data_IF_879889146290
#
_entry.id   IF_879889146290
#
_cell.length_a   1.000
_cell.length_b   1.000
_cell.length_c   1.000
_cell.angle_alpha   90.00
_cell.angle_beta   90.00
_cell.angle_gamma   90.00
#
_symmetry.space_group_name_H-M   'P 1'
#
loop_
_entity.id
_entity.type
_entity.pdbx_description
1 polymer ?
#
# COMPACT_ATOMS: atom_id res chain seq x y z
N UNK A 1 22.30 -24.18 10.50
CA UNK A 1 22.45 -23.67 11.85
C UNK A 1 23.65 -24.40 12.45
N UNK A 2 24.32 -23.15 13.05
CA UNK A 2 25.45 -23.73 13.54
C UNK A 2 25.95 -23.22 15.10
N UNK A 3 26.72 -24.41 15.92
CA UNK A 3 26.54 -24.52 17.31
C UNK A 3 28.04 -24.38 17.83
N UNK A 4 28.28 -23.51 18.90
CA UNK A 4 29.65 -23.16 19.07
C UNK A 4 29.55 -23.18 20.27
N UNK A 5 31.01 -23.94 21.13
CA UNK A 5 30.81 -24.00 22.89
C UNK A 5 30.46 -22.02 23.14
N UNK A 6 30.32 -22.45 24.33
CA UNK A 6 30.65 -21.13 25.16
C UNK A 6 31.92 -20.87 25.59
N UNK A 7 32.72 -21.35 25.42
CA UNK A 7 34.34 -20.92 25.84
C UNK A 7 34.71 -20.20 24.51
N UNK A 8 34.06 -20.14 23.66
CA UNK A 8 34.39 -19.64 22.00
C UNK A 8 33.72 -18.62 22.15
N UNK A 9 32.33 -18.85 22.35
CA UNK A 9 31.44 -17.38 22.83
C UNK A 9 32.03 -16.47 22.99
N UNK A 10 32.54 -16.84 24.91
CA UNK A 10 32.69 -15.81 25.53
C UNK A 10 33.79 -15.03 25.38
N UNK A 11 34.82 -15.42 24.62
CA UNK A 11 36.07 -14.60 24.27
C UNK A 11 35.66 -13.88 23.01
N UNK A 12 34.81 -14.21 22.53
CA UNK A 12 34.37 -13.21 20.64
C UNK A 12 34.23 -12.00 20.90
N UNK A 13 35.56 -11.05 20.38
CA UNK A 13 35.27 -9.76 19.91
C UNK A 13 33.43 -9.12 19.34
N UNK A 14 33.25 -9.77 18.66
CA UNK A 14 32.45 -10.02 18.11
C UNK A 14 30.65 -10.27 18.48
N UNK A 15 31.22 -10.84 20.16
CA UNK A 15 29.41 -10.98 20.45
C UNK A 15 28.46 -10.00 20.49
N UNK A 16 28.54 -8.73 20.49
CA UNK A 16 27.81 -7.73 20.46
C UNK A 16 26.94 -7.68 19.30
N UNK A 17 27.86 -8.12 18.29
CA UNK A 17 27.00 -7.86 17.04
C UNK A 17 26.27 -8.89 16.43
N UNK A 18 26.75 -10.32 16.85
CA UNK A 18 26.06 -11.93 16.57
C UNK A 18 24.96 -12.13 17.03
N UNK A 19 24.19 -12.35 15.84
CA UNK A 19 22.85 -13.29 15.92
C UNK A 19 22.61 -14.95 17.24
N UNK A 20 23.58 -14.69 17.92
CA UNK A 20 24.00 -16.30 18.75
C UNK A 20 23.15 -16.06 19.80
N UNK A 21 22.14 -17.15 19.91
CA UNK A 21 21.86 -17.39 21.44
C UNK A 21 21.90 -18.17 22.35
N UNK A 22 22.25 -17.54 23.30
CA UNK A 22 22.56 -18.68 24.25
C UNK A 22 21.13 -19.91 24.62
N UNK A 23 21.76 -21.17 24.75
CA UNK A 23 21.51 -22.52 25.16
C UNK A 23 21.82 -23.32 26.45
N UNK A 24 21.25 -23.99 26.43
CA UNK A 24 21.74 -24.96 27.93
C UNK A 24 23.38 -25.41 27.60
N UNK A 25 24.08 -25.86 26.65
CA UNK A 25 25.23 -26.47 26.38
C UNK A 25 25.89 -25.61 25.55
N UNK A 26 24.88 -25.25 24.58
CA UNK A 26 25.70 -24.23 23.08
C UNK A 26 25.01 -23.29 23.09
N UNK A 27 26.22 -21.92 22.53
CA UNK A 27 26.00 -20.93 21.21
C UNK A 27 25.43 -21.45 20.24
N UNK A 28 23.63 -20.97 19.77
CA UNK A 28 23.10 -21.35 18.49
C UNK A 28 23.05 -20.33 17.32
N UNK A 29 23.26 -20.36 16.29
CA UNK A 29 23.59 -19.63 15.59
C UNK A 29 22.56 -19.87 14.31
N UNK A 30 20.96 -19.22 14.37
CA UNK A 30 20.26 -19.46 13.59
C UNK A 30 19.46 -18.33 12.29
N UNK A 31 20.57 -18.55 10.89
CA UNK A 31 20.70 -17.55 10.14
C UNK A 31 19.08 -18.27 9.31
N UNK A 32 18.35 -18.04 9.38
CA UNK A 32 16.76 -18.36 8.26
C UNK A 32 16.67 -18.26 6.66
N UNK A 33 16.98 -18.82 6.11
CA UNK A 33 16.77 -18.62 4.17
C UNK A 33 15.49 -17.34 4.22
N UNK A 34 14.48 -17.61 5.36
CA UNK A 34 13.16 -16.91 5.02
C UNK A 34 13.31 -15.27 5.82
N UNK A 35 14.60 -15.16 6.77
CA UNK A 35 14.90 -13.83 7.63
C UNK A 35 16.06 -13.44 6.58
N UNK A 36 16.68 -14.04 5.94
CA UNK A 36 17.22 -13.54 4.95
C UNK A 36 16.54 -12.67 3.56
N UNK A 37 15.73 -13.31 2.86
CA UNK A 37 15.03 -13.04 2.29
C UNK A 37 13.82 -11.60 2.67
N UNK A 38 13.12 -11.74 4.02
CA UNK A 38 13.08 -10.93 4.38
C UNK A 38 13.28 -9.70 5.20
N UNK A 39 14.84 -9.60 5.37
CA UNK A 39 15.93 -8.50 5.19
C UNK A 39 16.08 -7.63 3.69
N UNK A 40 16.43 -8.68 2.88
CA UNK A 40 16.80 -7.97 1.48
C UNK A 40 15.61 -7.41 0.68
N UNK A 41 14.00 -8.24 0.99
CA UNK A 41 12.83 -7.28 0.73
C UNK A 41 12.53 -5.70 1.49
N UNK A 42 13.14 -5.34 2.46
CA UNK A 42 13.04 -4.39 3.73
C UNK A 42 14.05 -3.47 3.03
N UNK A 43 15.09 -3.76 2.16
CA UNK A 43 16.14 -3.16 1.91
C UNK A 43 15.38 -2.48 0.60
N UNK A 44 15.13 -3.43 -0.41
CA UNK A 44 14.27 -2.68 -1.64
C UNK A 44 13.13 -1.99 -1.55
N UNK A 45 12.70 -2.12 -0.76
CA UNK A 45 10.97 -1.27 -0.45
C UNK A 45 11.92 0.07 0.44
N UNK A 46 12.64 -0.22 1.20
CA UNK A 46 13.54 1.64 1.90
C UNK A 46 13.70 2.28 0.22
N UNK A 47 14.49 1.48 -0.54
CA UNK A 47 15.25 1.81 -1.66
C UNK A 47 14.55 2.59 -2.98
N UNK A 48 13.07 2.43 -2.69
CA UNK A 48 12.11 2.89 -3.46
C UNK A 48 10.81 3.86 -2.36
N UNK A 49 11.34 3.93 -1.36
CA UNK A 49 10.04 4.45 -0.64
C UNK A 49 9.38 5.57 -1.14
N UNK A 50 9.48 6.14 -1.66
CA UNK A 50 8.81 7.39 -2.35
C UNK A 50 7.84 6.59 -3.77
N UNK A 51 8.25 5.72 -4.36
CA UNK A 51 7.40 5.48 -5.23
C UNK A 51 6.41 4.27 -4.87
N UNK A 52 6.64 3.56 -3.97
CA UNK A 52 5.89 2.38 -3.54
C UNK A 52 4.70 3.40 -2.83
N UNK A 53 5.13 4.39 -1.86
CA UNK A 53 4.13 5.10 -0.90
C UNK A 53 3.42 5.22 -2.13
N UNK A 54 3.36 6.26 -2.98
CA UNK A 54 2.30 6.41 -4.19
C UNK A 54 1.58 5.51 -4.88
N UNK A 55 2.42 4.24 -5.25
CA UNK A 55 1.70 3.45 -5.56
C UNK A 55 0.44 2.60 -4.76
N UNK A 56 0.91 2.14 -3.42
CA UNK A 56 0.34 2.23 -2.75
C UNK A 56 -1.10 2.65 -2.28
N UNK A 57 -0.78 4.28 -2.20
CA UNK A 57 -1.97 5.40 -1.92
C UNK A 57 -2.69 4.92 -3.02
N UNK A 58 -2.47 4.81 -3.99
CA UNK A 58 -3.40 4.97 -5.69
C UNK A 58 -4.70 3.01 -5.40
N UNK A 59 -3.77 2.52 -4.64
CA UNK A 59 -4.88 1.19 -4.23
C UNK A 59 -5.46 1.02 -3.46
N UNK A 60 -4.83 1.55 -1.69
CA UNK A 60 -5.48 1.59 -0.76
C UNK A 60 -7.15 2.75 -1.04
N UNK A 61 -6.77 3.74 -1.58
CA UNK A 61 -7.71 4.60 -1.93
C UNK A 61 -8.56 4.28 -2.59
N UNK A 62 -8.23 3.35 -3.90
CA UNK A 62 -9.44 2.52 -5.26
C UNK A 62 -10.09 1.52 -3.83
N UNK A 63 -9.46 0.84 -3.07
CA UNK A 63 -10.01 -0.18 -2.30
C UNK A 63 -11.21 0.12 -0.95
N UNK A 64 -10.84 1.40 -0.97
CA UNK A 64 -11.63 2.58 0.34
C UNK A 64 -12.91 3.09 -0.55
N UNK A 65 -12.50 3.62 -1.82
CA UNK A 65 -13.35 3.88 -2.80
C UNK A 65 -14.91 3.18 -2.89
N UNK A 66 -13.96 1.68 -3.33
CA UNK A 66 -14.99 0.47 -3.68
C UNK A 66 -15.85 -0.16 -2.62
N UNK A 67 -15.64 0.11 -1.15
CA UNK A 67 -16.04 -0.11 -0.04
C UNK A 67 -16.80 0.77 0.41
N UNK A 68 -16.77 2.05 0.47
CA UNK A 68 -17.61 2.51 1.00
C UNK A 68 -18.19 3.31 0.15
N UNK A 69 -17.66 3.53 -1.29
CA UNK A 69 -18.34 4.06 -2.50
C UNK A 69 -19.45 3.26 -2.97
N UNK A 70 -19.17 2.11 -3.17
CA UNK A 70 -19.91 1.14 -3.69
C UNK A 70 -20.78 -0.04 -2.94
N UNK A 71 -20.50 0.11 -1.72
CA UNK A 71 -20.84 -1.26 -0.75
C UNK A 71 -19.74 -2.59 -1.00
N UNK A 72 -18.88 -2.74 -1.41
CA UNK A 72 -18.32 -3.80 -1.83
C UNK A 72 -18.31 -4.70 -0.70
N UNK A 73 -17.66 -4.15 0.86
CA UNK A 73 -18.18 -4.72 1.82
C UNK A 73 -19.74 -5.84 1.91
N UNK A 74 -20.77 -5.36 2.03
CA UNK A 74 -21.91 -5.85 2.22
C UNK A 74 -22.42 -6.09 0.79
N UNK A 75 -22.07 -7.43 -0.03
CA UNK A 75 -23.06 -7.75 -1.15
C UNK A 75 -24.14 -8.66 -0.89
N UNK A 76 -25.50 -8.17 -1.50
CA UNK A 76 -26.60 -8.74 -1.17
C UNK A 76 -26.81 -9.82 -2.22
N UNK A 77 -26.11 -10.58 -2.68
CA UNK A 77 -26.09 -11.91 -3.37
C UNK A 77 -25.15 -12.86 -2.98
N UNK A 78 -25.43 -13.77 -2.64
CA UNK A 78 -24.99 -15.40 -2.64
C UNK A 78 -24.40 -16.37 -3.93
N UNK A 79 -23.57 -17.12 -3.69
CA UNK A 79 -22.71 -17.76 -4.56
C UNK A 79 -21.79 -17.06 -5.38
N UNK A 80 -20.16 -17.52 -5.50
CA UNK A 80 -19.73 -17.46 -5.87
C UNK A 80 -19.46 -16.70 -7.18
N UNK A 81 -20.34 -16.90 -7.96
CA UNK A 81 -20.56 -16.74 -9.33
C UNK A 81 -21.28 -15.28 -9.31
N UNK A 82 -21.88 -15.65 -8.86
CA UNK A 82 -23.12 -14.08 -8.49
C UNK A 82 -22.35 -13.07 -7.65
N UNK A 83 -21.51 -13.14 -6.97
CA UNK A 83 -20.65 -11.98 -6.18
C UNK A 83 -19.63 -11.84 -7.07
N UNK A 84 -18.41 -12.30 -8.00
CA UNK A 84 -17.86 -11.74 -9.16
C UNK A 84 -18.47 -10.89 -9.94
N UNK A 85 -19.35 -11.49 -10.40
CA UNK A 85 -20.23 -10.66 -11.85
C UNK A 85 -20.62 -9.18 -10.76
N UNK A 86 -21.23 -9.23 -9.73
CA UNK A 86 -21.85 -8.12 -8.94
C UNK A 86 -19.97 -7.10 -8.63
N UNK A 87 -18.85 -7.68 -8.19
CA UNK A 87 -17.53 -7.16 -8.03
C UNK A 87 -17.39 -6.43 -9.08
N UNK A 88 -17.06 -6.96 -10.41
CA UNK A 88 -17.23 -7.14 -11.46
C UNK A 88 -17.34 -5.52 -12.16
N UNK A 89 -18.94 -5.44 -12.17
CA UNK A 89 -19.56 -4.63 -12.45
C UNK A 89 -19.65 -3.12 -11.69
N UNK A 90 -19.11 -3.19 -9.93
CA UNK A 90 -18.86 -1.97 -9.08
C UNK A 90 -17.58 -1.82 -9.44
N UNK A 91 -16.93 -2.43 -9.70
CA UNK A 91 -15.45 -2.16 -10.31
C UNK A 91 -15.24 -1.39 -11.65
N UNK A 92 -15.93 -1.68 -12.37
CA UNK A 92 -16.39 -0.92 -13.90
C UNK A 92 -17.17 0.54 -13.23
N UNK A 93 -18.29 0.50 -12.35
CA UNK A 93 -18.91 2.14 -12.27
C UNK A 93 -17.54 2.96 -11.90
N UNK A 94 -16.81 2.19 -10.79
CA UNK A 94 -16.08 3.20 -10.17
C UNK A 94 -14.65 3.57 -10.97
N UNK A 95 -14.22 3.15 -11.92
CA UNK A 95 -13.50 3.35 -13.13
C UNK A 95 -14.11 4.36 -14.60
N UNK A 96 -15.69 3.84 -14.98
CA UNK A 96 -16.17 4.84 -15.17
C UNK A 96 -16.14 6.23 -14.86
N UNK A 97 -16.85 6.16 -13.01
CA UNK A 97 -16.44 7.69 -12.24
C UNK A 97 -15.71 8.28 -12.25
N UNK A 98 -14.05 7.51 -12.42
CA UNK A 98 -13.02 8.20 -12.64
C UNK A 98 -12.76 8.96 -13.95
N UNK A 99 -13.12 8.22 -14.92
CA UNK A 99 -12.81 8.59 -16.37
C UNK A 99 -14.03 9.99 -16.91
N UNK A 100 -14.96 9.78 -15.96
CA UNK A 100 -15.64 11.50 -16.10
C UNK A 100 -15.81 12.25 -15.64
N UNK A 101 -15.16 11.62 -14.23
CA UNK A 101 -14.48 13.04 -13.62
C UNK A 101 -13.58 13.44 -14.37
N UNK A 102 -12.25 12.92 -15.14
CA UNK A 102 -11.40 13.43 -15.64
C UNK A 102 -11.49 14.25 -16.68
N UNK A 103 -12.80 13.70 -17.64
CA UNK A 103 -12.68 14.43 -18.83
C UNK A 103 -13.45 16.06 -18.61
N UNK A 104 -14.27 15.49 -17.17
CA UNK A 104 -14.94 16.93 -16.28
C UNK A 104 -14.04 17.77 -16.16
N UNK A 105 -13.23 17.79 -15.62
CA UNK A 105 -11.71 18.46 -14.84
C UNK A 105 -10.78 18.87 -16.72
N UNK A 106 -10.85 18.40 -17.40
CA UNK A 106 -10.19 18.62 -18.82
C UNK A 106 -10.89 19.74 -19.32
N UNK A 107 -12.86 19.44 -19.21
CA UNK A 107 -13.25 20.40 -20.20
C UNK A 107 -13.69 21.69 -19.46
N UNK A 108 -13.06 22.01 -17.98
CA UNK A 108 -13.08 22.92 -17.05
C UNK A 108 -12.03 23.81 -17.38
N UNK A 109 -10.83 22.92 -17.71
CA UNK A 109 -9.71 24.28 -17.69
C UNK A 109 -9.47 24.36 -18.90
N UNK A 110 -9.90 23.67 -20.30
CA UNK A 110 -10.33 24.05 -21.55
C UNK A 110 -11.32 25.36 -21.62
N UNK A 111 -12.06 25.63 -20.69
CA UNK A 111 -13.17 26.63 -20.84
C UNK A 111 -12.23 27.50 -20.19
N UNK A 112 -11.93 29.09 -20.73
CA UNK A 112 -11.37 29.77 -20.50
C UNK A 112 -12.15 31.01 -18.92
N UNK A 113 -11.71 30.99 -17.88
CA UNK A 113 -12.25 31.95 -16.42
C UNK A 113 -12.77 33.28 -17.49
N UNK A 114 -14.01 33.49 -17.52
CA UNK A 114 -14.85 34.39 -17.59
C UNK A 114 -14.58 35.17 -16.50
N UNK A 115 -14.08 36.28 -16.15
CA UNK A 115 -13.97 37.00 -15.18
C UNK A 115 -15.56 37.61 -14.92
N UNK A 116 -15.89 37.64 -14.00
CA UNK A 116 -17.26 37.85 -13.79
C UNK A 116 -16.95 39.34 -13.45
N UNK A 117 -17.14 40.54 -14.13
CA UNK A 117 -17.01 41.53 -14.06
C UNK A 117 -18.30 41.91 -12.93
N UNK A 118 -18.45 42.63 -11.72
CA UNK A 118 -19.75 43.02 -11.29
C UNK A 118 -20.03 44.05 -11.46
N UNK A 119 -21.77 43.03 -12.00
CA UNK A 119 -22.82 44.28 -12.25
C UNK A 119 -22.94 45.22 -11.53
N UNK A 120 -22.65 46.49 -12.40
CA UNK A 120 -23.26 47.72 -11.47
C UNK A 120 -24.54 47.89 -11.27
N UNK A 121 -24.92 47.83 -9.70
CA UNK A 121 -26.15 48.29 -9.45
C UNK A 121 -26.75 49.94 -9.90
N UNK A 122 -27.35 49.43 -11.07
CA UNK A 122 -28.25 50.71 -11.38
C UNK A 122 -29.02 50.94 -10.17
N UNK A 123 -28.99 52.22 -9.44
CA UNK A 123 -29.43 52.60 -8.75
C UNK A 123 -30.74 54.02 -9.31
N UNK A 124 -31.72 53.49 -9.20
CA UNK A 124 -33.17 54.36 -9.58
C UNK A 124 -32.62 56.03 -9.34
#
# INVERSE_FOLDING_TARGET
>A
MAHFPKEACAMCKLKNQCYCKEQKKDYVVRINLKSIEAAKQREKIECRREEDKSKRAAIEGTNSALKRGHGFSKLRVRRLVKCRVNVGLKVLTQNFKRFARYMLERAKKAIPKIQRGSVPILAQ
#
